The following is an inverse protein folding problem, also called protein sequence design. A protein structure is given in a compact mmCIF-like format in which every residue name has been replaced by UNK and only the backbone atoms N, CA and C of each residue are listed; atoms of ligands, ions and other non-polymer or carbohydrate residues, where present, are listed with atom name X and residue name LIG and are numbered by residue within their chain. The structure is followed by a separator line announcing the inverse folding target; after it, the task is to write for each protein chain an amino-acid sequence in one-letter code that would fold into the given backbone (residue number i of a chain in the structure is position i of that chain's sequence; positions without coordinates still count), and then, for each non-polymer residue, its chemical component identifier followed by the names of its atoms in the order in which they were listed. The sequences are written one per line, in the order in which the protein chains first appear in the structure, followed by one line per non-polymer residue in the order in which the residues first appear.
data_IF_521056797189
#
_entry.id   IF_521056797189
#
_cell.length_a   1.000
_cell.length_b   1.000
_cell.length_c   1.000
_cell.angle_alpha   90.00
_cell.angle_beta   90.00
_cell.angle_gamma   90.00
#
_symmetry.space_group_name_H-M   'P 1'
#
loop_
_entity.id
_entity.type
_entity.pdbx_description
1 polymer ?
#
# COMPACT_ATOMS: atom_id res chain seq x y z
N UNK A 1 -13.91 11.26 -5.24
CA UNK A 1 -13.53 10.31 -6.17
C UNK A 1 -12.34 9.65 -6.68
N UNK A 2 -11.79 8.95 -5.92
CA UNK A 2 -10.47 8.57 -5.73
C UNK A 2 -10.25 7.91 -7.33
N UNK A 3 -9.07 8.34 -7.36
CA UNK A 3 -8.67 7.93 -9.22
C UNK A 3 -7.92 6.38 -9.27
N UNK A 4 -8.96 5.41 -9.98
CA UNK A 4 -7.87 4.04 -10.21
C UNK A 4 -6.83 4.06 -10.34
N UNK A 5 -6.21 5.51 -10.93
CA UNK A 5 -4.87 5.28 -11.10
C UNK A 5 -4.00 5.19 -9.93
N UNK A 6 -4.58 5.43 -8.71
CA UNK A 6 -3.74 5.20 -7.40
C UNK A 6 -4.06 3.47 -7.24
N UNK A 7 -4.84 3.15 -7.65
CA UNK A 7 -5.18 1.75 -7.02
C UNK A 7 -4.07 0.46 -7.68
N UNK A 8 -3.67 1.13 -9.06
CA UNK A 8 -2.80 0.46 -10.06
C UNK A 8 -1.13 0.47 -9.30
N UNK A 9 -1.05 2.10 -8.87
CA UNK A 9 0.09 2.24 -8.43
C UNK A 9 0.53 1.22 -7.05
N UNK A 10 -0.56 0.98 -6.38
CA UNK A 10 -0.84 0.50 -4.96
C UNK A 10 -0.18 -1.17 -5.19
N UNK A 11 -1.11 -1.30 -6.64
CA UNK A 11 -0.97 -3.04 -6.55
C UNK A 11 0.61 -3.59 -7.41
N UNK A 12 1.05 -1.74 -7.94
CA UNK A 12 2.54 -2.57 -8.76
C UNK A 12 3.27 -2.08 -7.44
N UNK A 13 3.40 -1.30 -6.59
CA UNK A 13 4.22 -1.15 -5.22
C UNK A 13 4.08 -2.40 -4.07
N UNK A 14 2.67 -2.55 -3.74
CA UNK A 14 2.71 -3.74 -3.40
C UNK A 14 3.24 -5.35 -3.84
N UNK A 15 3.49 -5.37 -4.86
CA UNK A 15 3.94 -6.09 -5.79
C UNK A 15 5.58 -6.10 -5.75
N UNK A 16 5.96 -5.31 -5.08
CA UNK A 16 7.85 -4.85 -5.36
C UNK A 16 8.40 -4.84 -3.87
N UNK A 17 7.49 -4.40 -2.68
CA UNK A 17 7.65 -4.12 -1.37
C UNK A 17 7.24 -5.36 -0.25
N UNK A 18 6.13 -5.92 -0.83
CA UNK A 18 5.53 -6.57 0.11
C UNK A 18 6.22 -8.73 0.15
N UNK A 19 6.25 -8.78 0.90
CA UNK A 19 7.07 -10.31 0.59
C UNK A 19 5.62 -11.54 0.24
N UNK A 20 4.55 -10.93 -0.01
CA UNK A 20 2.73 -11.72 -0.16
C UNK A 20 1.82 -10.63 0.09
N UNK A 21 1.64 -9.93 -1.55
CA UNK A 21 1.06 -9.27 -2.27
C UNK A 21 -0.84 -9.30 -2.12
N UNK A 22 -0.64 -10.56 -1.26
CA UNK A 22 -1.71 -11.14 -1.03
C UNK A 22 -2.78 -10.78 0.49
N UNK A 23 -1.69 -10.56 0.83
CA UNK A 23 -1.49 -10.33 2.66
C UNK A 23 -0.46 -9.36 2.70
N UNK A 24 -1.07 -7.91 2.60
CA UNK A 24 -0.25 -6.63 2.47
C UNK A 24 0.21 -6.45 3.90
N UNK A 25 1.35 -6.10 4.69
CA UNK A 25 1.63 -5.92 5.66
C UNK A 25 2.05 -4.59 5.77
N UNK A 26 2.77 -3.55 5.17
CA UNK A 26 3.54 -2.73 4.83
C UNK A 26 2.43 -1.52 4.52
N UNK A 27 2.14 -1.70 3.24
CA UNK A 27 0.44 -1.12 2.56
C UNK A 27 -0.51 -1.86 2.84
N UNK A 28 -1.57 -0.99 3.70
CA UNK A 28 -2.54 -1.26 4.29
C UNK A 28 -3.91 -0.83 3.91
N UNK A 29 -5.22 -1.82 3.39
CA UNK A 29 -6.31 -0.62 2.69
C UNK A 29 -7.02 -0.45 4.11
N UNK A 30 -7.37 0.96 4.33
CA UNK A 30 -8.29 1.47 4.86
C UNK A 30 -9.54 1.79 4.03
N UNK A 31 -10.16 0.72 4.51
CA UNK A 31 -11.80 1.09 3.85
C UNK A 31 -12.57 2.29 4.10
N UNK A 32 -12.78 2.54 2.72
CA UNK A 32 -13.64 4.44 2.55
C UNK A 32 -12.70 5.80 2.94
N UNK A 33 -11.45 5.16 3.49
CA UNK A 33 -10.08 6.37 3.56
C UNK A 33 -9.05 6.11 2.64
N UNK A 34 -8.65 4.85 2.18
CA UNK A 34 -7.59 4.75 1.30
C UNK A 34 -6.36 3.90 1.71
N UNK A 35 -5.10 4.27 1.70
CA UNK A 35 -4.10 3.22 1.79
C UNK A 35 -3.20 3.93 3.25
N UNK A 36 -2.76 3.23 4.08
CA UNK A 36 -1.65 3.63 5.36
C UNK A 36 -0.70 2.91 4.90
N UNK A 37 0.47 3.15 4.97
CA UNK A 37 1.71 2.53 5.12
C UNK A 37 2.08 2.60 6.49
N UNK A 38 2.03 1.24 6.82
CA UNK A 38 2.20 0.45 8.39
C UNK A 38 3.31 -0.40 8.44
N UNK A 39 4.72 0.49 8.29
CA UNK A 39 5.95 0.20 8.09
C UNK A 39 6.85 1.31 9.41
N UNK A 40 7.82 0.83 10.03
CA UNK A 40 8.79 1.70 10.81
C UNK A 40 9.45 2.25 9.80
N UNK A 41 9.41 3.57 9.82
CA UNK A 41 9.99 4.77 9.20
C UNK A 41 11.18 4.93 10.35
N UNK A 42 12.51 5.30 9.60
CA UNK A 42 13.68 4.83 9.72
C UNK A 42 14.26 6.89 8.89
N UNK A 43 14.64 7.61 9.87
CA UNK A 43 15.42 8.93 9.32
C UNK A 43 16.89 8.91 9.43
N UNK A 44 17.50 8.82 8.01
CA UNK A 44 19.15 8.81 8.17
C UNK A 44 19.41 9.98 8.46
#
# INVERSE_FOLDING_TARGET
MFDRSIDVLILRLRRKIEANPKEPRIIKTERGAGYVFDAKVKTV
#
